data_IF_217445072842
#
_entry.id   IF_217445072842
#
_cell.length_a   1.000
_cell.length_b   1.000
_cell.length_c   1.000
_cell.angle_alpha   90.00
_cell.angle_beta   90.00
_cell.angle_gamma   90.00
#
_symmetry.space_group_name_H-M   'P 1'
#
loop_
_entity.id
_entity.type
_entity.pdbx_description
1 polymer ?
#
# COMPACT_ATOMS: atom_id res chain seq x y z
N UNK A 1 13.38 -3.83 17.32
CA UNK A 1 12.20 -3.68 17.85
C UNK A 1 12.13 -2.54 18.55
N UNK A 2 11.27 -1.64 17.66
CA UNK A 2 11.23 -0.26 17.64
C UNK A 2 10.14 0.04 18.51
N UNK A 3 9.75 0.13 19.79
CA UNK A 3 8.93 0.64 20.73
C UNK A 3 7.18 0.79 20.06
N UNK A 4 6.52 0.17 20.18
CA UNK A 4 5.14 1.01 19.38
C UNK A 4 4.75 2.27 20.10
N UNK A 5 5.14 3.06 20.91
CA UNK A 5 4.66 4.40 21.56
C UNK A 5 5.89 5.42 20.78
N UNK A 6 7.35 4.93 20.20
CA UNK A 6 7.78 5.90 19.58
C UNK A 6 6.90 6.07 18.06
N UNK A 7 6.69 5.53 17.74
CA UNK A 7 5.93 5.38 16.32
C UNK A 7 4.57 6.53 16.28
N UNK A 8 4.27 6.81 17.47
CA UNK A 8 2.42 7.49 17.75
C UNK A 8 3.49 9.10 17.49
N UNK A 9 4.88 9.20 17.84
CA UNK A 9 5.05 10.76 17.55
C UNK A 9 5.78 10.95 16.40
N UNK A 10 5.77 9.93 15.62
CA UNK A 10 6.08 10.39 14.12
C UNK A 10 5.16 10.20 13.07
N UNK A 11 4.21 9.04 13.42
CA UNK A 11 3.52 9.23 11.80
C UNK A 11 2.05 8.96 12.75
N UNK A 12 0.82 10.05 12.64
CA UNK A 12 -0.55 10.60 13.02
C UNK A 12 -1.22 9.02 12.09
N UNK A 13 -1.32 8.03 12.11
CA UNK A 13 -1.62 6.95 11.30
C UNK A 13 -3.16 6.67 11.74
N UNK A 14 -3.42 6.90 13.20
CA UNK A 14 -4.39 6.44 13.97
C UNK A 14 -5.75 7.28 13.37
N UNK A 15 -5.73 8.63 12.35
CA UNK A 15 -6.18 9.37 11.47
C UNK A 15 -6.41 8.58 10.53
N UNK A 16 -5.44 7.72 9.67
CA UNK A 16 -5.76 6.89 8.71
C UNK A 16 -6.72 5.57 8.90
N UNK A 17 -6.28 5.16 10.09
CA UNK A 17 -7.54 3.91 9.68
C UNK A 17 -8.50 3.68 10.18
N UNK A 18 -9.56 3.12 9.62
CA UNK A 18 -11.33 3.00 9.74
C UNK A 18 -10.51 2.74 11.66
N UNK A 19 -12.03 3.18 12.47
CA UNK A 19 -13.20 3.88 11.81
C UNK A 19 -13.05 5.08 11.53
N UNK A 20 -12.17 6.18 11.99
CA UNK A 20 -11.59 7.68 11.98
C UNK A 20 -11.15 8.37 10.64
N UNK A 21 -10.55 7.10 10.16
CA UNK A 21 -9.81 7.61 8.95
C UNK A 21 -10.27 7.00 7.74
N UNK A 22 -10.07 7.40 6.46
CA UNK A 22 -10.35 6.44 5.43
C UNK A 22 -9.68 4.91 5.16
N UNK A 23 -8.86 4.68 5.35
CA UNK A 23 -7.95 3.60 4.80
C UNK A 23 -8.39 2.34 5.65
N UNK A 24 -8.33 1.14 5.06
CA UNK A 24 -9.03 -0.11 5.17
C UNK A 24 -7.45 -0.68 6.47
N UNK A 25 -5.78 -0.53 5.79
CA UNK A 25 -5.07 -0.99 6.39
C UNK A 25 -3.69 0.13 6.06
N UNK A 26 -2.35 -0.55 6.56
CA UNK A 26 -1.41 0.23 6.37
C UNK A 26 -0.21 -0.21 6.65
N UNK A 27 0.47 -0.92 5.65
CA UNK A 27 1.76 -1.12 5.94
C UNK A 27 3.05 0.08 6.16
N UNK A 28 4.05 -0.13 6.69
CA UNK A 28 5.16 0.66 6.75
C UNK A 28 6.64 -0.42 6.40
N UNK A 29 7.20 -0.25 5.18
CA UNK A 29 8.28 -1.35 4.89
C UNK A 29 9.74 -0.25 5.33
N UNK A 30 10.30 -0.46 6.29
CA UNK A 30 11.55 0.14 6.68
C UNK A 30 12.69 -0.79 6.31
N UNK A 31 13.37 -0.27 5.14
CA UNK A 31 14.46 -1.11 4.67
C UNK A 31 14.18 -2.71 4.11
N UNK A 32 14.80 -3.96 4.49
CA UNK A 32 14.55 -5.00 4.00
C UNK A 32 13.75 -5.60 5.19
N UNK A 33 14.08 -5.68 6.52
CA UNK A 33 13.93 -6.40 7.64
C UNK A 33 12.13 -5.99 8.05
N UNK A 34 12.10 -4.62 8.29
CA UNK A 34 11.21 -4.03 8.94
C UNK A 34 9.68 -3.83 8.12
N UNK A 35 8.56 -4.46 9.28
CA UNK A 35 7.23 -4.10 8.18
C UNK A 35 6.14 -4.22 9.81
N UNK A 36 5.91 -2.91 9.47
CA UNK A 36 4.88 -2.61 10.62
C UNK A 36 3.47 -2.59 10.10
N UNK A 37 2.18 -3.26 10.46
CA UNK A 37 1.48 -3.67 9.52
C UNK A 37 0.78 -3.21 10.85
N UNK A 38 -0.90 -2.84 9.66
CA UNK A 38 -2.29 -2.37 10.68
C UNK A 38 -3.64 -2.54 9.37
N UNK A 39 -4.79 -2.15 10.02
CA UNK A 39 -5.71 -2.91 9.81
C UNK A 39 -5.70 -4.11 8.45
N UNK A 40 -6.12 -3.92 7.36
CA UNK A 40 -6.25 -5.21 6.07
C UNK A 40 -5.52 -5.54 6.10
N UNK A 41 -3.75 -4.60 6.23
CA UNK A 41 -2.66 -5.04 5.83
C UNK A 41 -1.48 -5.95 6.86
N UNK A 42 -2.22 -5.70 8.05
CA UNK A 42 -1.84 -7.07 9.15
C UNK A 42 -1.02 -8.26 8.90
N UNK A 43 -1.25 -8.88 7.74
CA UNK A 43 -0.87 -10.23 7.11
C UNK A 43 -0.20 -9.61 6.01
N UNK A 44 0.22 -8.64 5.71
CA UNK A 44 1.00 -7.95 4.31
C UNK A 44 2.53 -8.94 4.69
N UNK A 45 2.69 -9.50 3.30
CA UNK A 45 4.05 -10.12 3.57
C UNK A 45 4.54 -10.11 1.50
N UNK A 46 5.64 -9.51 1.82
CA UNK A 46 6.78 -9.16 0.63
C UNK A 46 7.73 -10.80 0.34
N UNK A 47 7.18 -11.67 0.77
CA UNK A 47 8.40 -12.95 0.71
C UNK A 47 7.92 -14.22 0.16
N UNK A 48 6.39 -13.81 0.11
CA UNK A 48 5.34 -14.96 -0.58
C UNK A 48 5.58 -14.49 -2.08
N UNK A 49 5.30 -15.85 -2.19
CA UNK A 49 5.71 -16.54 -3.89
C UNK A 49 4.12 -15.44 -4.51
N UNK A 50 5.34 -14.92 -6.04
CA UNK A 50 4.58 -14.00 -6.63
C UNK A 50 4.34 -12.49 -6.19
N UNK A 51 4.21 -12.16 -5.21
CA UNK A 51 4.34 -10.62 -4.46
C UNK A 51 5.35 -10.27 -5.05
N UNK A 52 5.05 -8.82 -5.58
CA UNK A 52 6.34 -7.81 -5.88
C UNK A 52 6.93 -7.54 -4.42
N UNK A 53 8.64 -7.55 -5.32
CA UNK A 53 9.42 -6.88 -4.30
C UNK A 53 9.86 -5.62 -3.47
N UNK A 54 10.18 -5.60 -2.80
CA UNK A 54 10.62 -3.62 -2.20
C UNK A 54 10.96 -3.10 -3.25
N UNK A 55 12.32 -3.49 -3.71
CA UNK A 55 12.98 -2.89 -4.88
C UNK A 55 12.36 -2.73 -5.69
N UNK A 56 10.94 -3.48 -6.63
CA UNK A 56 9.79 -3.22 -7.55
C UNK A 56 9.08 -2.29 -7.11
N UNK A 57 8.44 -2.53 -5.94
CA UNK A 57 7.71 -0.96 -5.36
C UNK A 57 8.47 0.30 -5.15
N UNK A 58 9.75 0.40 -4.84
CA UNK A 58 10.21 1.47 -4.71
C UNK A 58 11.12 2.13 -6.36
N UNK A 59 10.72 1.08 -7.46
CA UNK A 59 11.77 1.69 -8.60
C UNK A 59 10.74 2.67 -9.41
N UNK A 60 9.52 3.25 -9.09
CA UNK A 60 8.98 4.22 -9.24
C UNK A 60 9.81 5.30 -8.41
N UNK A 61 10.14 5.26 -7.54
CA UNK A 61 11.25 6.62 -6.61
C UNK A 61 12.55 6.82 -6.99
N UNK A 62 13.06 5.94 -7.68
CA UNK A 62 14.15 6.05 -8.09
C UNK A 62 14.99 6.98 -8.77
N UNK A 63 13.73 7.85 -9.66
CA UNK A 63 14.16 8.47 -10.64
C UNK A 63 12.86 9.53 -10.54
N UNK A 64 13.35 10.97 -10.61
CA UNK A 64 12.70 12.67 -10.70
C UNK A 64 12.08 12.46 -12.07
N UNK A 65 12.46 11.76 -12.97
CA UNK A 65 12.66 11.99 -14.66
C UNK A 65 11.40 12.02 -14.97
N UNK A 66 10.38 12.75 -15.21
CA UNK A 66 8.90 12.37 -15.58
C UNK A 66 9.00 11.04 -16.30
N UNK A 67 9.61 11.50 -17.50
CA UNK A 67 9.44 10.36 -18.55
C UNK A 67 10.04 8.72 -18.12
N UNK A 68 10.71 9.09 -17.28
CA UNK A 68 10.94 7.32 -17.05
C UNK A 68 10.14 7.10 -15.62
N UNK A 69 9.46 8.23 -15.27
CA UNK A 69 8.43 7.39 -14.04
C UNK A 69 7.06 6.72 -15.05
N UNK A 70 6.95 7.97 -15.92
CA UNK A 70 5.81 7.71 -17.05
C UNK A 70 5.73 6.31 -17.10
N UNK A 71 6.92 5.73 -18.11
CA UNK A 71 7.05 4.46 -18.42
C UNK A 71 7.01 3.07 -17.19
N UNK A 72 7.43 3.89 -16.13
CA UNK A 72 8.00 2.45 -15.20
C UNK A 72 6.07 2.35 -14.28
N UNK A 73 5.01 3.55 -14.66
CA UNK A 73 4.33 3.55 -14.49
C UNK A 73 3.04 2.79 -14.84
N UNK A 74 3.52 2.57 -16.66
CA UNK A 74 2.92 2.13 -17.83
C UNK A 74 3.04 0.05 -17.40
N UNK A 75 3.86 0.14 -17.42
CA UNK A 75 5.13 -1.15 -17.49
C UNK A 75 5.13 -1.70 -16.02
N UNK A 76 4.94 -0.86 -15.09
CA UNK A 76 4.56 -1.78 -13.51
C UNK A 76 3.41 -2.50 -13.50
N UNK A 77 3.54 -3.89 -12.87
CA UNK A 77 2.58 -4.47 -12.31
C UNK A 77 2.58 -4.77 -11.06
N UNK A 78 2.15 -4.46 -10.06
CA UNK A 78 2.05 -4.54 -8.69
C UNK A 78 1.49 -5.70 -8.13
N UNK A 79 2.26 -6.87 -7.58
CA UNK A 79 1.10 -8.34 -6.88
C UNK A 79 1.34 -8.39 -5.27
N UNK A 80 -0.07 -7.86 -4.49
CA UNK A 80 0.44 -7.74 -2.99
C UNK A 80 -0.28 -8.93 -2.69
N UNK A 81 -0.05 -9.63 -1.51
CA UNK A 81 -0.99 -10.39 -0.78
C UNK A 81 -1.50 -9.54 0.12
N UNK A 82 -2.74 -9.39 0.01
CA UNK A 82 -3.82 -8.33 0.67
C UNK A 82 -5.16 -9.52 1.20
N UNK A 83 -4.98 -9.24 2.80
CA UNK A 83 -6.18 -10.04 3.25
C UNK A 83 -7.55 -9.44 3.27
N UNK A 84 -8.49 -10.21 2.69
CA UNK A 84 -9.99 -9.77 2.68
C UNK A 84 -11.08 -9.41 3.50
N UNK A 85 -11.71 -8.18 4.03
CA UNK A 85 -12.42 -8.04 5.08
C UNK A 85 -13.34 -8.96 5.43
N UNK A 86 -13.68 -9.77 6.88
CA UNK A 86 -14.28 -10.57 7.09
C UNK A 86 -13.23 -11.79 7.48
N UNK A 87 -12.58 -11.87 6.98
CA UNK A 87 -11.86 -13.39 7.03
C UNK A 87 -10.98 -13.36 8.46
N UNK A 88 -11.81 -13.91 9.32
CA UNK A 88 -11.09 -14.19 11.07
C UNK A 88 -11.02 -16.12 10.88
N UNK A 89 -10.11 -15.69 9.86
CA UNK A 89 -10.15 -17.49 9.62
C UNK A 89 -9.21 -17.69 10.70
N UNK A 90 -8.87 -18.74 11.90
CA UNK A 90 -7.90 -19.19 12.32
C UNK A 90 -7.30 -20.49 11.55
N UNK A 91 -7.39 -20.57 10.43
CA UNK A 91 -6.49 -21.18 9.73
C UNK A 91 -5.20 -20.76 9.04
N UNK A 92 -4.04 -21.29 9.81
CA UNK A 92 -2.61 -20.84 9.41
C UNK A 92 -2.20 -21.58 8.22
N UNK A 93 -2.94 -22.53 7.49
CA UNK A 93 -2.67 -23.06 6.50
C UNK A 93 -3.29 -22.45 4.95
N UNK A 94 -4.12 -20.98 4.84
CA UNK A 94 -4.31 -20.64 3.83
C UNK A 94 -3.54 -19.67 3.50
N UNK A 95 -3.08 -19.80 2.17
CA UNK A 95 -2.12 -19.15 1.63
C UNK A 95 -2.94 -17.65 1.24
N UNK A 96 -2.09 -16.45 1.27
CA UNK A 96 -2.97 -15.12 1.08
C UNK A 96 -3.01 -14.84 -0.29
N UNK A 97 -4.10 -14.31 -0.80
CA UNK A 97 -4.67 -14.15 -1.52
C UNK A 97 -3.82 -12.89 -2.42
N UNK A 98 -3.27 -13.03 -3.84
CA UNK A 98 -2.46 -12.37 -4.24
C UNK A 98 -3.55 -11.53 -4.82
N UNK A 99 -3.58 -9.78 -4.62
CA UNK A 99 -4.11 -9.02 -6.12
C UNK A 99 -2.95 -7.92 -6.81
N UNK A 100 -3.41 -7.86 -8.03
CA UNK A 100 -2.73 -7.06 -8.95
C UNK A 100 -3.57 -5.93 -8.87
N UNK A 101 -2.15 -4.77 -8.43
CA UNK A 101 -2.36 -3.36 -8.49
C UNK A 101 -1.76 -2.79 -10.41
N UNK A 102 -2.47 -1.88 -10.73
CA UNK A 102 -1.92 -1.21 -11.74
C UNK A 102 -1.65 -0.11 -11.39
N UNK A 103 -0.42 0.75 -11.52
CA UNK A 103 -0.30 2.35 -11.18
C UNK A 103 -0.63 3.18 -12.07
N UNK A 104 -1.79 4.16 -11.28
CA UNK A 104 -2.38 4.96 -12.61
C UNK A 104 -1.30 6.33 -12.34
N UNK A 105 -0.65 6.98 -11.30
CA UNK A 105 -0.72 8.32 -11.44
C UNK A 105 0.38 8.66 -10.54
N UNK A 106 1.47 9.59 -10.58
CA UNK A 106 1.83 10.63 -9.42
C UNK A 106 1.15 11.56 -8.97
N UNK A 107 0.96 11.59 -7.72
CA UNK A 107 0.68 13.31 -7.14
C UNK A 107 1.37 14.11 -7.11
N UNK A 108 1.35 14.90 -6.82
CA UNK A 108 1.94 16.53 -6.58
C UNK A 108 3.04 16.03 -5.29
N UNK A 109 2.52 16.08 -4.38
CA UNK A 109 2.94 15.53 -3.13
C UNK A 109 4.55 14.06 -3.64
N UNK A 110 4.23 13.91 -4.51
CA UNK A 110 4.86 12.56 -4.88
C UNK A 110 4.67 11.24 -4.46
N UNK A 111 3.67 10.91 -3.88
CA UNK A 111 2.97 9.54 -4.02
C UNK A 111 2.53 9.27 -4.93
N UNK A 112 2.36 7.80 -5.74
CA UNK A 112 1.90 7.03 -6.34
C UNK A 112 0.73 6.30 -6.13
N UNK A 113 -0.20 6.26 -6.85
CA UNK A 113 -1.44 5.82 -6.94
C UNK A 113 -1.82 4.74 -7.75
N UNK A 114 -2.25 3.75 -6.99
CA UNK A 114 -2.35 2.41 -8.06
C UNK A 114 -4.15 1.91 -7.88
N UNK A 115 -4.37 1.06 -8.57
CA UNK A 115 -5.72 0.57 -8.49
C UNK A 115 -5.41 -0.84 -8.43
N UNK A 116 -6.58 -1.40 -8.48
CA UNK A 116 -6.56 -2.88 -8.19
C UNK A 116 -7.31 -3.23 -9.78
N UNK A 117 -6.69 -4.16 -10.24
CA UNK A 117 -6.88 -4.88 -11.83
C UNK A 117 -8.02 -5.84 -11.27
N UNK A 118 -8.98 -5.99 -12.23
CA UNK A 118 -9.71 -6.98 -12.33
C UNK A 118 -9.26 -8.42 -12.57
N UNK A 119 -7.88 -8.41 -12.77
CA UNK A 119 -7.20 -9.38 -13.26
C UNK A 119 -7.46 -11.08 -13.11
N UNK A 120 -8.26 -11.60 -11.84
CA UNK A 120 -8.20 -12.85 -11.75
C UNK A 120 -9.73 -13.06 -11.57
N UNK A 121 -10.28 -14.33 -12.38
CA UNK A 121 -11.57 -14.66 -12.37
C UNK A 121 -11.96 -15.36 -11.04
N UNK A 122 -11.20 -14.67 -10.04
CA UNK A 122 -11.76 -15.33 -9.01
C UNK A 122 -12.76 -13.72 -8.21
N UNK A 123 -13.95 -13.75 -8.64
CA UNK A 123 -15.29 -12.78 -8.75
C UNK A 123 -15.28 -12.35 -7.44
N UNK A 124 -14.08 -12.49 -6.05
CA UNK A 124 -14.59 -12.03 -5.15
C UNK A 124 -14.31 -11.18 -4.44
N UNK A 125 -13.52 -10.36 -5.57
CA UNK A 125 -13.11 -8.69 -4.93
C UNK A 125 -13.94 -8.03 -6.13
N UNK A 126 -14.60 -6.66 -5.37
CA UNK A 126 -15.19 -5.39 -5.68
C UNK A 126 -13.60 -4.76 -6.92
N UNK A 127 -13.68 -4.55 -8.12
CA UNK A 127 -12.65 -3.63 -8.74
C UNK A 127 -12.75 -2.66 -8.07
N UNK A 128 -11.46 -2.03 -7.72
CA UNK A 128 -11.76 -0.59 -7.23
C UNK A 128 -10.76 -0.10 -6.12
N UNK A 129 -10.44 -1.38 -5.31
CA UNK A 129 -9.71 -0.98 -4.16
C UNK A 129 -8.59 -0.46 -4.93
N UNK A 130 -7.58 0.55 -3.89
CA UNK A 130 -6.70 1.39 -4.59
C UNK A 130 -5.49 1.44 -3.53
N UNK A 131 -4.59 1.48 -3.33
CA UNK A 131 -3.23 1.70 -3.24
C UNK A 131 -2.61 2.75 -2.97
N UNK A 132 -2.20 3.50 -1.94
CA UNK A 132 -1.10 4.56 -2.34
C UNK A 132 0.57 4.69 -1.70
N UNK A 133 1.36 4.26 -2.73
CA UNK A 133 2.26 4.06 -2.24
C UNK A 133 3.21 5.46 -2.23
N UNK A 134 3.80 5.31 -0.91
CA UNK A 134 5.05 7.06 -0.67
C UNK A 134 6.11 6.71 0.20
N UNK A 135 7.44 6.77 -0.92
CA UNK A 135 8.33 7.21 -0.23
C UNK A 135 8.36 8.21 0.60
N UNK A 136 8.98 7.72 1.78
CA UNK A 136 9.52 8.79 2.96
C UNK A 136 10.92 8.09 3.46
N UNK A 137 11.28 9.03 4.33
CA UNK A 137 12.60 9.18 4.92
C UNK A 137 13.29 7.63 5.99
N UNK A 138 12.01 6.97 6.23
CA UNK A 138 12.07 5.80 6.93
C UNK A 138 11.72 4.79 6.14
N UNK A 139 11.13 5.24 4.91
CA UNK A 139 10.97 3.85 4.12
C UNK A 139 9.90 3.60 3.45
N UNK A 140 8.89 2.89 2.49
CA UNK A 140 8.17 2.74 1.43
C UNK A 140 6.16 2.70 2.47
N UNK A 141 6.25 3.51 2.57
CA UNK A 141 5.27 3.47 2.72
C UNK A 141 3.51 3.21 2.12
N UNK A 142 3.06 1.75 2.17
CA UNK A 142 1.39 1.37 1.42
C UNK A 142 0.55 1.52 2.01
N UNK A 143 -0.29 2.51 1.20
CA UNK A 143 -1.70 2.27 2.26
C UNK A 143 -2.87 2.08 1.43
N UNK A 144 -3.81 0.82 1.88
CA UNK A 144 -5.06 0.17 1.38
C UNK A 144 -6.20 0.94 1.58
N UNK A 145 -6.99 1.48 0.65
CA UNK A 145 -8.41 2.07 0.82
C UNK A 145 -9.40 1.16 -0.33
N UNK A 146 -10.28 1.32 0.78
CA UNK A 146 -12.13 0.21 -0.08
C UNK A 146 -12.20 1.19 -1.71
N UNK A 147 -12.52 0.29 -2.52
CA UNK A 147 -13.39 1.15 -3.64
C UNK A 147 -14.65 2.22 -3.41
N UNK A 148 -15.01 2.03 -2.41
CA UNK A 148 -15.64 2.94 -1.65
C UNK A 148 -15.25 4.68 -1.53
N UNK A 149 -13.94 4.35 -1.30
CA UNK A 149 -12.82 5.92 -1.19
C UNK A 149 -12.48 6.69 -2.51
N UNK A 150 -12.78 7.51 -2.54
CA UNK A 150 -12.41 8.09 -3.91
C UNK A 150 -10.86 8.33 -4.05
N UNK A 151 -10.93 8.33 -4.99
CA UNK A 151 -8.85 7.90 -5.26
C UNK A 151 -7.89 9.91 -4.78
N UNK A 152 -9.58 11.06 -5.74
CA UNK A 152 -8.20 12.26 -4.78
C UNK A 152 -8.49 12.29 -3.25
N UNK A 153 -9.69 11.04 -2.39
CA UNK A 153 -9.43 11.32 -1.21
C UNK A 153 -8.43 10.58 -0.44
N UNK A 154 -8.38 9.42 -0.93
CA UNK A 154 -7.12 8.35 -0.57
C UNK A 154 -5.81 9.13 -0.63
N UNK A 155 -5.43 9.97 -2.12
CA UNK A 155 -4.06 10.72 -2.02
C UNK A 155 -4.16 11.78 -0.92
N UNK A 156 -4.89 12.97 -0.81
CA UNK A 156 -5.01 13.76 -0.09
C UNK A 156 -4.69 13.21 1.58
N UNK A 157 -5.69 12.33 1.92
CA UNK A 157 -5.58 12.07 3.10
C UNK A 157 -3.86 11.22 3.48
N UNK A 158 -2.96 10.69 2.57
CA UNK A 158 -1.80 10.29 2.58
C UNK A 158 -0.58 11.34 2.57
N UNK A 159 -1.19 12.47 2.00
CA UNK A 159 -0.36 13.61 1.88
C UNK A 159 -0.63 14.39 2.97
N UNK A 160 -1.50 14.41 3.73
CA UNK A 160 -2.02 15.20 4.94
C UNK A 160 -0.84 14.88 6.44
N UNK A 161 -0.49 13.49 5.55
CA UNK A 161 0.76 12.86 6.79
C UNK A 161 1.66 14.06 7.44
N UNK A 162 1.70 14.77 6.33
CA UNK A 162 3.34 15.71 5.73
C UNK A 162 4.61 14.87 6.57
N UNK A 163 4.28 13.54 5.86
CA UNK A 163 5.74 12.95 5.78
C UNK A 163 6.75 13.26 5.45
N UNK A 164 7.79 13.14 6.18
CA UNK A 164 9.46 13.85 5.77
C UNK A 164 9.54 12.76 4.54
N UNK A 165 9.76 13.08 3.12
CA UNK A 165 10.38 12.40 1.91
C UNK A 165 11.41 13.25 1.81
#
# INVERSE_FOLDING_TARGET
>A
MIPWFLLHIFLPLDCLLKPNGPALGISLVLGDEYVLRSGSMKNFSLEVEGSSTIDQLNLPFYSSAEKHQLKVVQDLHLSLAIPLPGYVGNDSNRHPIMRAFKPLKFSFGGSLACVASSMTKDSNFPPGDSLILRSTQLGLLIVHFDSDVPLPVAICAVEQLNLPV
#
